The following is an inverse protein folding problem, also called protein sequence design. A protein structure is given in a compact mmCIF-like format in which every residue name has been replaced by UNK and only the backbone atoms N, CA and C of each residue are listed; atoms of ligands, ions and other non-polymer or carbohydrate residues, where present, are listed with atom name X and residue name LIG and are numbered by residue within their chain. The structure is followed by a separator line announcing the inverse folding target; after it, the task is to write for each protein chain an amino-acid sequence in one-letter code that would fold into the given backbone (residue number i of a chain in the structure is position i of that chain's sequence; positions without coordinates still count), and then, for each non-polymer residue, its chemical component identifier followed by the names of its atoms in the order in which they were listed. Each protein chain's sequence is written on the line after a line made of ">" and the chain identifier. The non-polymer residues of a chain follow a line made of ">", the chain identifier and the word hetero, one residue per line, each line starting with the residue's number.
data_IF_157791898240
#
_entry.id   IF_157791898240
#
_cell.length_a   1.000
_cell.length_b   1.000
_cell.length_c   1.000
_cell.angle_alpha   90.00
_cell.angle_beta   90.00
_cell.angle_gamma   90.00
#
_symmetry.space_group_name_H-M   'P 1'
#
loop_
_entity.id
_entity.type
_entity.pdbx_description
1 polymer ?
#
# COMPACT_ATOMS: atom_id res chain seq x y z
N UNK A 1 -18.49 42.89 45.70
CA UNK A 1 -17.16 42.59 44.78
C UNK A 1 -17.18 41.31 45.08
N UNK A 2 -16.86 40.33 44.13
CA UNK A 2 -16.88 38.75 44.28
C UNK A 2 -15.42 38.80 43.88
N UNK A 3 -14.48 38.51 44.54
CA UNK A 3 -13.12 38.52 44.03
C UNK A 3 -13.04 36.84 43.45
N UNK A 4 -13.04 36.75 41.89
CA UNK A 4 -12.98 35.11 41.80
C UNK A 4 -11.38 35.16 41.76
N UNK A 5 -11.34 33.83 42.82
CA UNK A 5 -10.01 32.98 42.76
C UNK A 5 -9.56 32.17 41.61
N UNK A 6 -8.10 32.69 40.48
CA UNK A 6 -7.71 32.20 39.88
C UNK A 6 -6.98 31.18 40.31
N UNK A 7 -7.30 30.42 40.98
CA UNK A 7 -5.87 29.51 41.84
C UNK A 7 -6.57 28.31 41.08
N UNK A 8 -6.35 27.78 39.87
CA UNK A 8 -5.88 26.69 39.46
C UNK A 8 -5.63 26.55 37.91
N UNK A 9 -4.37 27.52 38.14
CA UNK A 9 -3.64 26.70 36.05
C UNK A 9 -2.76 25.57 36.53
N UNK A 10 -2.77 24.85 37.54
CA UNK A 10 -2.23 23.54 37.36
C UNK A 10 -2.95 22.61 36.75
N UNK A 11 -4.12 22.84 36.35
CA UNK A 11 -5.01 21.82 35.54
C UNK A 11 -5.02 22.52 33.79
N UNK A 12 -4.00 23.06 33.54
CA UNK A 12 -3.52 23.43 32.06
C UNK A 12 -3.23 22.38 31.09
N UNK A 13 -3.80 21.64 30.82
CA UNK A 13 -3.96 20.26 29.67
C UNK A 13 -2.48 20.64 29.14
N UNK A 14 -1.72 21.42 29.33
CA UNK A 14 -0.27 21.35 28.69
C UNK A 14 0.66 20.46 29.47
N UNK A 15 0.30 20.19 30.15
CA UNK A 15 1.26 19.04 31.37
C UNK A 15 0.91 17.78 30.50
N UNK A 16 -0.38 17.46 30.02
CA UNK A 16 -0.21 16.29 29.12
C UNK A 16 0.14 16.33 27.82
N UNK A 17 0.77 17.55 27.56
CA UNK A 17 1.21 17.41 26.09
C UNK A 17 2.08 16.32 25.51
N UNK A 18 2.71 15.47 26.54
CA UNK A 18 4.11 15.12 26.53
C UNK A 18 3.18 13.35 25.74
N UNK A 19 3.55 12.81 24.87
CA UNK A 19 3.22 11.87 24.18
C UNK A 19 3.54 10.53 25.45
N UNK A 20 2.86 9.37 25.31
CA UNK A 20 3.09 8.68 26.49
C UNK A 20 4.02 7.93 25.92
N UNK A 21 4.44 7.44 24.48
CA UNK A 21 4.97 6.72 23.90
C UNK A 21 6.12 7.87 23.27
N UNK A 22 7.88 7.64 23.26
CA UNK A 22 8.77 7.82 22.52
C UNK A 22 9.43 7.64 21.72
N UNK A 23 9.14 5.91 21.69
CA UNK A 23 9.33 5.23 21.00
C UNK A 23 9.32 5.50 19.43
N UNK A 24 10.22 5.83 18.40
CA UNK A 24 10.19 6.34 16.96
C UNK A 24 10.06 4.53 16.56
N UNK A 25 8.98 5.00 15.13
CA UNK A 25 8.87 3.98 13.98
C UNK A 25 9.80 3.97 13.57
N UNK A 26 10.19 2.54 13.20
CA UNK A 26 11.37 1.64 12.31
C UNK A 26 11.31 1.57 10.65
N UNK A 27 11.84 2.13 9.87
CA UNK A 27 11.61 2.17 8.84
C UNK A 27 11.48 0.73 8.10
N UNK A 28 12.17 -0.01 9.01
CA UNK A 28 12.27 -1.54 8.23
C UNK A 28 11.93 -2.72 8.76
N UNK A 29 10.60 -2.05 10.01
CA UNK A 29 9.85 -3.29 10.70
C UNK A 29 8.97 -3.13 10.21
N UNK A 30 8.24 -3.96 8.94
CA UNK A 30 6.95 -4.18 8.26
C UNK A 30 6.56 -5.39 7.31
N UNK A 31 5.52 -5.71 7.35
CA UNK A 31 4.99 -7.09 6.45
C UNK A 31 4.05 -6.77 5.22
N UNK A 32 4.82 -6.89 3.91
CA UNK A 32 3.31 -6.93 3.01
C UNK A 32 2.86 -7.99 2.57
N UNK A 33 1.75 -8.12 2.22
CA UNK A 33 0.87 -8.98 1.61
C UNK A 33 -0.12 -8.54 1.19
N UNK A 34 -0.28 -8.95 0.04
CA UNK A 34 -1.57 -9.03 -1.33
C UNK A 34 -1.80 -10.33 -1.54
N UNK A 35 -2.63 -10.71 -1.82
CA UNK A 35 -3.69 -11.88 -1.60
C UNK A 35 -3.59 -12.64 -3.45
N UNK A 36 -3.29 -12.01 -4.27
CA UNK A 36 -2.89 -12.01 -5.67
C UNK A 36 -1.23 -12.64 -6.02
N UNK A 37 -0.48 -12.22 -5.29
CA UNK A 37 0.89 -12.73 -5.53
C UNK A 37 2.02 -12.76 -4.02
N UNK A 38 1.32 -13.84 -4.05
CA UNK A 38 2.55 -14.67 -2.15
C UNK A 38 3.66 -14.22 -2.71
N UNK A 39 4.47 -15.00 -3.67
CA UNK A 39 5.61 -15.10 -3.60
C UNK A 39 6.43 -13.17 -3.84
N UNK A 40 5.96 -12.93 -4.41
CA UNK A 40 6.44 -11.26 -4.71
C UNK A 40 6.19 -10.69 -3.04
N UNK A 41 5.02 -10.75 -2.67
CA UNK A 41 4.83 -10.50 -1.23
C UNK A 41 5.99 -10.97 -0.45
N UNK A 42 6.36 -11.92 -0.51
CA UNK A 42 7.30 -12.61 0.78
C UNK A 42 9.14 -12.29 0.28
N UNK A 43 8.78 -11.43 -0.74
CA UNK A 43 10.57 -11.13 -0.92
C UNK A 43 10.29 -9.47 -1.07
N UNK A 44 8.92 -9.18 -0.67
CA UNK A 44 9.35 -7.72 -0.58
C UNK A 44 9.89 -6.88 0.60
N UNK A 45 11.12 -5.88 -0.09
CA UNK A 45 11.99 -5.16 0.57
C UNK A 45 11.83 -4.19 0.99
N UNK A 46 11.06 -3.35 0.61
CA UNK A 46 10.45 -2.27 0.74
C UNK A 46 8.94 -1.72 -0.10
N UNK A 47 8.46 -0.95 0.68
CA UNK A 47 6.67 -0.50 0.20
C UNK A 47 7.01 0.70 0.86
N UNK A 48 6.15 2.05 0.32
CA UNK A 48 5.44 3.23 0.63
C UNK A 48 4.18 3.65 1.48
N UNK A 49 3.86 3.85 2.32
CA UNK A 49 2.84 4.36 3.00
C UNK A 49 2.23 5.63 1.62
N UNK A 50 1.27 5.49 0.88
CA UNK A 50 1.08 6.56 0.07
C UNK A 50 0.16 7.76 0.68
N UNK A 51 0.58 9.34 -0.23
CA UNK A 51 -0.01 10.33 0.30
C UNK A 51 -1.48 10.49 0.03
N UNK A 52 -1.79 11.30 1.06
CA UNK A 52 -3.05 11.68 0.78
C UNK A 52 -3.55 12.98 0.55
N UNK A 53 -3.69 13.56 -0.24
CA UNK A 53 -4.31 15.22 -0.69
C UNK A 53 -6.00 15.15 -0.81
N UNK A 54 -6.12 16.61 -0.38
CA UNK A 54 -7.60 17.11 -0.73
C UNK A 54 -7.37 18.11 -1.38
N UNK A 55 -7.04 18.43 -2.48
CA UNK A 55 -7.52 19.80 -3.24
C UNK A 55 -8.40 20.63 -2.78
N UNK A 56 -7.66 22.04 -2.57
CA UNK A 56 -9.41 22.55 -1.97
C UNK A 56 -10.05 23.00 -3.45
N UNK A 57 -11.23 23.69 -3.31
CA UNK A 57 -11.98 24.07 -4.08
C UNK A 57 -11.61 26.40 -3.56
N UNK A 58 -11.13 26.73 -5.37
CA UNK A 58 -10.82 27.86 -4.81
C UNK A 58 -12.26 28.77 -5.16
N UNK A 59 -12.56 29.73 -4.26
CA UNK A 59 -13.66 30.66 -4.24
C UNK A 59 -13.03 31.97 -4.73
N UNK A 60 -13.45 32.09 -6.39
CA UNK A 60 -12.44 33.72 -6.58
C UNK A 60 -13.14 34.70 -6.12
N UNK A 61 -12.72 36.06 -5.13
CA UNK A 61 -13.16 37.26 -4.73
C UNK A 61 -12.31 37.98 -5.72
N UNK A 62 -12.68 38.95 -5.72
CA UNK A 62 -12.12 40.15 -6.45
C UNK A 62 -10.77 41.05 -6.04
N UNK A 63 -10.35 40.68 -4.50
CA UNK A 63 -9.26 40.87 -4.01
C UNK A 63 -8.49 39.45 -3.93
N UNK A 64 -8.93 38.53 -3.83
CA UNK A 64 -8.01 37.32 -3.14
C UNK A 64 -8.84 36.21 -3.76
N UNK A 65 -7.86 35.33 -4.22
CA UNK A 65 -8.98 34.02 -4.15
C UNK A 65 -8.88 33.02 -2.91
N UNK A 66 -9.86 33.03 -2.37
CA UNK A 66 -9.87 31.89 -1.26
C UNK A 66 -10.38 30.43 -1.35
N UNK A 67 -9.39 29.50 -0.44
CA UNK A 67 -9.08 28.24 -0.34
C UNK A 67 -10.50 27.76 0.31
N UNK A 68 -11.50 27.43 -0.21
CA UNK A 68 -12.40 26.03 0.84
C UNK A 68 -11.79 24.32 0.62
N UNK A 69 -11.82 23.92 1.90
CA UNK A 69 -11.90 23.02 1.76
C UNK A 69 -12.70 21.64 0.75
N UNK A 70 -11.79 20.95 0.28
CA UNK A 70 -12.13 20.04 -1.31
C UNK A 70 -13.28 19.29 -0.89
N UNK A 71 -14.16 18.46 -1.54
CA UNK A 71 -14.83 17.38 -0.81
C UNK A 71 -14.67 15.47 -1.41
N UNK A 72 -13.27 15.59 -2.39
CA UNK A 72 -12.90 14.51 -2.86
C UNK A 72 -11.32 14.50 -2.54
N UNK A 73 -11.31 12.95 -1.41
CA UNK A 73 -9.77 12.82 -1.31
C UNK A 73 -9.05 12.20 -2.41
N UNK A 74 -7.62 12.44 -3.13
CA UNK A 74 -7.13 12.08 -4.06
C UNK A 74 -5.84 11.04 -3.01
N UNK A 75 -5.69 9.83 -4.11
CA UNK A 75 -5.35 8.55 -2.97
C UNK A 75 -3.57 8.33 -3.81
N UNK A 76 -2.75 8.54 -3.63
CA UNK A 76 -1.46 8.08 -3.96
C UNK A 76 -1.00 7.28 -4.51
N UNK A 77 0.12 6.34 -5.46
CA UNK A 77 0.41 5.32 -5.90
C UNK A 77 0.91 4.32 -4.79
N UNK A 78 0.56 3.07 -4.56
CA UNK A 78 1.49 2.22 -3.85
C UNK A 78 2.05 1.81 -4.86
N UNK A 79 3.83 2.29 -4.21
CA UNK A 79 4.79 1.33 -4.88
C UNK A 79 6.05 0.42 -3.52
N UNK A 80 5.72 -1.06 -4.26
CA UNK A 80 6.85 -2.62 -3.74
C UNK A 80 8.05 -2.48 -4.67
N UNK A 81 8.95 -2.35 -3.37
CA UNK A 81 9.89 -3.01 -4.00
C UNK A 81 10.23 -4.49 -3.60
N UNK A 82 10.83 -5.45 -4.32
CA UNK A 82 11.04 -6.79 -3.97
C UNK A 82 12.11 -7.55 -4.91
N UNK A 83 12.87 -8.05 -4.28
CA UNK A 83 14.07 -9.56 -5.05
C UNK A 83 13.42 -10.12 -5.27
N UNK A 84 13.85 -9.99 -6.75
CA UNK A 84 13.98 -11.47 -7.80
C UNK A 84 14.56 -12.32 -7.25
N UNK A 85 13.70 -13.85 -7.68
CA UNK A 85 13.72 -15.16 -7.52
C UNK A 85 15.16 -15.54 -8.85
N UNK A 86 15.97 -15.97 -8.01
CA UNK A 86 16.53 -16.79 -9.49
C UNK A 86 15.71 -17.63 -10.93
N UNK A 87 14.40 -18.30 -10.48
CA UNK A 87 13.74 -18.69 -11.28
C UNK A 87 12.72 -17.40 -11.97
N UNK A 88 13.00 -16.10 -11.24
CA UNK A 88 12.10 -15.00 -11.58
C UNK A 88 10.43 -15.01 -11.54
N UNK A 89 10.21 -16.46 -10.91
CA UNK A 89 8.48 -16.83 -10.50
C UNK A 89 7.65 -15.38 -10.01
N UNK A 90 8.27 -14.64 -9.04
CA UNK A 90 7.63 -13.47 -8.70
C UNK A 90 7.60 -12.33 -9.24
N UNK A 91 8.61 -12.03 -10.40
CA UNK A 91 7.95 -11.34 -11.34
C UNK A 91 7.64 -11.73 -12.53
N UNK A 92 7.40 -12.46 -12.55
CA UNK A 92 6.42 -13.25 -13.44
C UNK A 92 4.81 -13.15 -13.16
N UNK A 93 4.50 -13.72 -12.04
CA UNK A 93 3.46 -13.43 -11.05
C UNK A 93 2.73 -11.80 -11.86
N UNK A 94 3.58 -10.80 -11.24
CA UNK A 94 3.16 -9.35 -11.66
C UNK A 94 2.92 -9.49 -13.32
N UNK A 95 3.22 -9.97 -13.79
CA UNK A 95 3.49 -10.25 -15.34
C UNK A 95 1.65 -10.51 -15.71
N UNK A 96 1.90 -12.05 -15.33
CA UNK A 96 0.73 -12.85 -15.56
C UNK A 96 -0.54 -11.92 -15.48
N UNK A 97 -0.35 -11.90 -13.79
CA UNK A 97 -1.22 -10.24 -13.78
C UNK A 97 -1.77 -9.22 -14.72
N UNK A 98 -0.79 -8.73 -15.08
CA UNK A 98 -0.98 -7.00 -15.75
C UNK A 98 -1.59 -7.45 -17.30
N UNK A 99 -1.06 -8.63 -18.26
CA UNK A 99 -1.31 -9.60 -18.88
C UNK A 99 -2.81 -10.14 -19.03
N UNK A 100 -3.01 -10.42 -17.73
CA UNK A 100 -4.42 -10.76 -18.04
C UNK A 100 -5.40 -9.60 -17.61
N UNK A 101 -5.24 -8.56 -17.22
CA UNK A 101 -5.60 -7.18 -17.26
C UNK A 101 -5.88 -6.78 -18.57
N UNK A 102 -4.81 -6.51 -19.45
CA UNK A 102 -4.51 -5.48 -20.55
C UNK A 102 -4.95 -6.78 -21.30
N UNK A 103 -4.36 -8.04 -21.72
CA UNK A 103 -5.35 -9.00 -22.76
C UNK A 103 -4.13 -8.14 -24.21
N UNK A 104 -3.00 -7.85 -23.89
CA UNK A 104 -2.68 -7.58 -25.12
C UNK A 104 -2.26 -8.28 -26.42
N UNK A 105 -2.60 -9.74 -26.51
CA UNK A 105 -2.73 -10.90 -27.45
C UNK A 105 -4.32 -11.14 -28.20
N UNK A 106 -4.91 -11.72 -27.24
CA UNK A 106 -6.20 -12.35 -27.33
C UNK A 106 -6.68 -11.77 -25.88
N UNK A 107 -8.32 -11.74 -25.87
CA UNK A 107 -9.12 -11.74 -24.69
C UNK A 107 -9.14 -13.34 -24.15
N UNK A 108 -8.74 -14.18 -24.33
CA UNK A 108 -8.89 -15.39 -23.93
C UNK A 108 -7.70 -15.45 -22.59
N UNK A 109 -7.00 -14.42 -22.61
CA UNK A 109 -5.73 -14.35 -21.42
C UNK A 109 -6.18 -14.12 -20.28
N UNK A 110 -7.47 -12.94 -20.43
CA UNK A 110 -8.00 -13.02 -19.44
C UNK A 110 -8.74 -14.25 -18.66
N UNK A 111 -8.96 -14.95 -19.43
CA UNK A 111 -9.88 -16.41 -19.44
C UNK A 111 -8.81 -17.44 -18.22
N UNK A 112 -7.49 -17.37 -19.06
CA UNK A 112 -6.31 -18.04 -18.71
C UNK A 112 -5.74 -17.36 -17.19
N UNK A 113 -5.64 -16.26 -16.98
CA UNK A 113 -5.75 -15.62 -15.88
C UNK A 113 -6.52 -16.21 -14.70
N UNK A 114 -7.70 -15.92 -14.93
CA UNK A 114 -8.87 -16.44 -13.94
C UNK A 114 -8.52 -17.72 -13.62
N UNK A 115 -8.40 -19.13 -14.41
CA UNK A 115 -7.94 -20.53 -14.37
C UNK A 115 -7.06 -20.31 -13.53
N UNK A 116 -5.99 -19.64 -13.91
CA UNK A 116 -4.92 -19.96 -12.87
C UNK A 116 -4.76 -19.57 -11.78
N UNK A 117 -5.85 -18.66 -11.13
CA UNK A 117 -6.11 -18.40 -9.41
C UNK A 117 -7.11 -19.60 -9.31
N UNK A 118 -7.95 -20.20 -9.50
CA UNK A 118 -8.81 -21.38 -9.76
C UNK A 118 -7.76 -22.45 -9.28
N UNK A 119 -6.16 -22.61 -9.50
CA UNK A 119 -5.05 -23.94 -9.09
C UNK A 119 -4.85 -23.04 -7.64
N UNK A 120 -4.91 -21.75 -7.35
CA UNK A 120 -3.43 -21.45 -6.76
C UNK A 120 -4.64 -21.36 -4.88
N UNK A 121 -5.89 -21.67 -5.06
CA UNK A 121 -7.31 -21.57 -4.14
C UNK A 121 -7.56 -22.70 -4.06
N UNK A 122 -7.25 -24.20 -4.02
CA UNK A 122 -8.62 -25.31 -4.72
C UNK A 122 -9.13 -25.29 -3.27
N UNK A 123 -9.33 -24.97 -2.24
CA UNK A 123 -10.11 -25.17 -0.75
C UNK A 123 -11.42 -23.69 -1.18
N UNK A 124 -11.41 -23.27 -2.45
CA UNK A 124 -12.53 -21.76 -2.55
C UNK A 124 -13.40 -22.95 -3.31
N UNK A 125 -14.56 -22.60 -2.64
CA UNK A 125 -15.95 -23.44 -2.99
C UNK A 125 -16.21 -23.03 -4.84
N UNK A 126 -16.69 -23.72 -5.61
CA UNK A 126 -16.82 -23.21 -6.32
C UNK A 126 -18.16 -22.24 -6.69
N UNK A 127 -18.36 -21.98 -5.66
CA UNK A 127 -19.81 -20.47 -5.19
C UNK A 127 -18.87 -19.42 -4.78
N UNK A 128 -18.06 -19.75 -4.45
CA UNK A 128 -17.20 -18.47 -3.79
C UNK A 128 -16.63 -17.68 -4.74
N UNK A 129 -16.44 -18.42 -6.25
CA UNK A 129 -15.30 -17.94 -7.10
C UNK A 129 -15.73 -17.39 -7.82
N UNK A 130 -17.23 -16.70 -7.20
CA UNK A 130 -17.63 -15.47 -8.20
C UNK A 130 -16.86 -14.28 -8.54
N UNK A 131 -16.10 -14.03 -9.74
CA UNK A 131 -15.57 -13.26 -9.96
C UNK A 131 -14.14 -13.00 -9.29
N UNK A 132 -13.61 -13.65 -9.40
CA UNK A 132 -11.83 -13.31 -9.84
C UNK A 132 -12.03 -11.80 -10.11
N UNK A 133 -11.64 -10.90 -8.68
CA UNK A 133 -11.93 -9.59 -8.98
C UNK A 133 -10.25 -9.24 -9.72
N UNK A 134 -10.48 -8.36 -10.46
CA UNK A 134 -9.22 -7.73 -11.11
C UNK A 134 -8.68 -7.29 -10.40
N UNK A 135 -8.92 -6.35 -9.19
CA UNK A 135 -8.46 -6.29 -7.97
C UNK A 135 -8.13 -7.45 -6.59
N UNK A 136 -7.14 -7.13 -5.93
CA UNK A 136 -6.98 -8.19 -4.62
C UNK A 136 -6.72 -7.07 -3.70
N UNK A 137 -7.17 -7.13 -2.34
CA UNK A 137 -6.80 -6.61 -1.12
C UNK A 137 -5.35 -6.73 -0.64
N UNK A 138 -4.88 -5.57 -0.46
CA UNK A 138 -3.66 -5.69 -0.19
C UNK A 138 -3.25 -5.05 1.41
N UNK A 139 -2.34 -5.78 2.02
CA UNK A 139 -2.30 -5.32 3.42
C UNK A 139 -0.93 -4.71 3.93
N UNK A 140 -0.13 -3.62 4.29
CA UNK A 140 0.97 -3.52 4.90
C UNK A 140 0.79 -3.63 6.53
N UNK A 141 1.59 -4.06 7.22
CA UNK A 141 1.72 -4.59 8.56
C UNK A 141 2.85 -3.61 9.09
N UNK A 142 2.88 -2.78 9.78
CA UNK A 142 3.90 -1.97 10.51
C UNK A 142 3.69 -2.54 12.16
N UNK A 143 5.58 -3.15 12.14
CA UNK A 143 6.14 -3.64 13.68
C UNK A 143 6.07 -2.47 14.42
N UNK A 144 6.34 -3.10 15.26
CA UNK A 144 6.99 -2.50 16.85
C UNK A 144 8.64 -2.89 16.87
N UNK A 145 8.84 -2.34 17.81
CA UNK A 145 10.62 -2.59 18.61
C UNK A 145 10.86 -4.28 18.48
N UNK A 146 9.72 -4.70 18.75
CA UNK A 146 10.04 -6.11 19.07
C UNK A 146 8.90 -7.44 18.58
N UNK A 147 8.71 -6.78 17.09
CA UNK A 147 7.81 -7.38 16.03
C UNK A 147 6.54 -7.90 16.00
N UNK A 148 5.91 -7.00 16.79
CA UNK A 148 4.61 -7.11 16.95
C UNK A 148 4.34 -6.24 15.91
N UNK A 149 3.35 -6.87 15.62
CA UNK A 149 1.56 -5.56 14.94
C UNK A 149 1.42 -4.85 15.54
N UNK A 150 1.42 -3.37 15.25
CA UNK A 150 0.76 -2.29 15.60
C UNK A 150 -0.14 -1.36 14.75
N UNK A 151 0.03 -1.82 14.00
CA UNK A 151 -0.58 -0.60 12.91
C UNK A 151 -0.46 -1.70 11.51
N UNK A 152 -2.07 -1.72 10.90
CA UNK A 152 -2.29 -2.05 10.24
C UNK A 152 -2.75 -1.29 8.94
N UNK A 153 -2.90 -1.04 7.51
CA UNK A 153 -2.41 -0.31 6.43
C UNK A 153 -3.56 -1.67 5.36
N UNK A 154 -4.92 -1.25 5.30
CA UNK A 154 -5.48 -2.16 4.24
C UNK A 154 -5.89 -1.21 2.97
N UNK A 155 -5.18 -1.84 1.88
CA UNK A 155 -5.72 -1.18 0.66
C UNK A 155 -6.84 -1.86 -0.09
N UNK A 156 -7.72 -1.23 -0.63
CA UNK A 156 -9.10 -2.09 -1.17
C UNK A 156 -9.05 -1.73 -2.53
N UNK A 157 -9.54 -3.13 -3.47
CA UNK A 157 -9.28 -2.95 -4.43
C UNK A 157 -8.19 -2.27 -5.35
N UNK A 158 -7.00 -3.03 -4.76
CA UNK A 158 -5.66 -2.80 -5.35
C UNK A 158 -5.26 -3.27 -6.86
N UNK A 159 -4.77 -2.71 -7.88
CA UNK A 159 -4.30 -3.43 -8.80
C UNK A 159 -3.19 -3.32 -9.80
N UNK A 160 -2.36 -3.89 -9.85
CA UNK A 160 -0.91 -3.61 -10.69
C UNK A 160 -1.29 -2.46 -11.75
N UNK A 161 -0.55 -1.27 -12.07
CA UNK A 161 -0.70 -0.50 -12.92
C UNK A 161 0.98 -0.63 -13.83
N UNK A 162 2.11 -0.74 -13.56
CA UNK A 162 3.27 -0.60 -13.94
C UNK A 162 4.19 -2.17 -13.00
N UNK A 163 4.69 -2.37 -14.28
CA UNK A 163 5.42 -3.28 -13.51
C UNK A 163 7.21 -2.43 -14.66
N UNK A 164 7.99 -2.46 -13.96
CA UNK A 164 9.61 -1.70 -13.86
C UNK A 164 10.29 -3.15 -14.92
N UNK A 165 11.19 -2.30 -15.87
CA UNK A 165 11.77 -2.99 -16.72
C UNK A 165 13.38 -3.68 -15.66
N UNK A 166 13.58 -4.62 -16.40
CA UNK A 166 14.82 -5.12 -15.58
C UNK A 166 16.12 -4.65 -16.30
N UNK A 167 17.61 -4.47 -16.18
CA UNK A 167 18.35 -4.25 -16.98
C UNK A 167 19.35 -5.31 -16.36
N UNK A 168 20.18 -6.15 -17.12
CA UNK A 168 21.21 -6.84 -17.38
C UNK A 168 22.43 -5.93 -17.67
N UNK A 169 23.15 -6.19 -16.63
CA UNK A 169 24.23 -5.81 -16.78
C UNK A 169 25.70 -6.82 -16.42
N UNK A 170 26.77 -6.88 -17.13
CA UNK A 170 27.54 -7.71 -16.71
C UNK A 170 28.99 -6.82 -15.90
N UNK A 171 28.43 -6.56 -14.68
CA UNK A 171 29.63 -6.03 -13.98
C UNK A 171 30.98 -7.21 -13.26
N UNK A 172 32.25 -6.70 -13.81
CA UNK A 172 33.31 -7.47 -12.84
C UNK A 172 33.14 -7.00 -11.90
N UNK A 173 33.04 -7.93 -10.40
CA UNK A 173 33.49 -7.59 -9.03
C UNK A 173 32.62 -7.34 -8.27
N UNK A 174 31.18 -7.04 -8.12
CA UNK A 174 30.51 -6.92 -7.54
C UNK A 174 28.79 -7.82 -7.74
N UNK A 175 27.87 -8.54 -7.09
CA UNK A 175 26.79 -9.40 -7.21
C UNK A 175 26.13 -9.07 -6.78
N UNK A 176 25.47 -8.10 -7.06
CA UNK A 176 23.98 -7.62 -6.47
C UNK A 176 22.57 -7.69 -6.86
N UNK A 177 21.87 -7.91 -5.60
CA UNK A 177 20.69 -8.80 -6.33
C UNK A 177 19.97 -7.82 -6.77
N UNK A 178 19.07 -8.40 -8.15
CA UNK A 178 18.19 -7.94 -8.52
C UNK A 178 16.68 -7.56 -7.99
N UNK A 179 16.37 -6.00 -8.14
CA UNK A 179 15.80 -5.71 -7.44
C UNK A 179 14.03 -5.07 -8.49
N UNK A 180 13.47 -5.75 -8.09
CA UNK A 180 11.94 -5.20 -9.30
C UNK A 180 10.96 -4.23 -8.20
N UNK A 181 10.21 -3.08 -9.48
CA UNK A 181 9.70 -2.39 -8.38
C UNK A 181 8.48 -2.61 -9.28
N UNK A 182 7.37 -2.81 -8.50
CA UNK A 182 6.01 -2.54 -9.29
C UNK A 182 5.12 -1.15 -8.42
N UNK A 183 3.77 -1.02 -9.36
CA UNK A 183 3.35 0.28 -8.86
C UNK A 183 1.71 -0.07 -9.11
N UNK A 184 1.18 -0.47 -7.72
CA UNK A 184 -0.36 -0.25 -8.12
C UNK A 184 -1.12 1.26 -7.57
N UNK A 185 -2.44 0.81 -8.12
CA UNK A 185 -3.60 1.82 -7.62
C UNK A 185 -4.46 0.74 -6.90
N UNK A 186 -5.20 2.24 -6.40
CA UNK A 186 -6.39 1.30 -5.02
C UNK A 186 -7.48 2.29 -4.73
N UNK A 187 -8.58 2.11 -4.48
CA UNK A 187 -9.68 2.48 -4.17
C UNK A 187 -9.60 3.44 -3.16
N UNK A 188 -9.39 2.78 -1.66
CA UNK A 188 -8.86 3.38 -0.64
C UNK A 188 -7.81 2.77 -0.36
N UNK A 189 -7.23 3.64 1.61
CA UNK A 189 -6.87 2.43 2.17
C UNK A 189 -7.45 2.95 3.53
N UNK A 190 -7.57 1.82 4.53
CA UNK A 190 -7.98 2.29 6.03
C UNK A 190 -7.03 1.89 6.70
N UNK A 191 -6.67 2.79 8.12
CA UNK A 191 -5.49 2.35 9.43
C UNK A 191 -6.48 2.27 10.15
N UNK A 192 -5.75 0.64 10.97
CA UNK A 192 -6.38 -0.10 11.92
C UNK A 192 -4.95 -0.31 13.02
N UNK A 193 -5.54 0.38 14.20
CA UNK A 193 -4.65 0.24 15.38
C UNK A 193 -4.63 -1.04 15.95
N UNK A 194 -3.63 -1.89 16.15
CA UNK A 194 -4.46 -3.16 17.27
C UNK A 194 -4.05 -3.30 18.50
#
# INVERSE_FOLDING_TARGET
>A
MTTTNITNVSDASWDNSNPNELDYLRPNAFKFQIHNIPNTSFFCNAANIPEINLPPAIQATPLVDVGQPGDKLEFGTLMIRFLIQEDMKNYKELYDWLVGLGFPEDHKQFGVFTKTQEYRFPDLSPTDQKGLSMSSDATLTVLDSNNNPKIIFRFVDAFPISLQGLDFEIVTGNTDYMIGVAMFKYSYYQIETL
#
